data_IF_370014420676
#
_entry.id   IF_370014420676
#
_cell.length_a   1.000
_cell.length_b   1.000
_cell.length_c   1.000
_cell.angle_alpha   90.00
_cell.angle_beta   90.00
_cell.angle_gamma   90.00
#
_symmetry.space_group_name_H-M   'P 1'
#
loop_
_entity.id
_entity.type
_entity.pdbx_description
1 polymer ?
#
# COMPACT_ATOMS: atom_id res chain seq x y z
N UNK A 1 -7.07 8.12 21.59
CA UNK A 1 -8.41 7.66 21.06
C UNK A 1 -9.18 8.24 20.11
N UNK A 2 -9.53 9.01 20.94
CA UNK A 2 -10.86 10.44 20.50
C UNK A 2 -10.54 10.35 19.14
N UNK A 3 -8.90 11.53 19.16
CA UNK A 3 -8.40 11.94 17.98
C UNK A 3 -8.13 11.18 16.49
N UNK A 4 -8.06 9.81 17.09
CA UNK A 4 -7.85 8.64 15.53
C UNK A 4 -9.46 8.76 15.18
N UNK A 5 -10.28 8.45 16.11
CA UNK A 5 -11.72 8.28 15.70
C UNK A 5 -12.00 9.34 14.65
N UNK A 6 -12.01 10.53 15.25
CA UNK A 6 -12.13 12.11 14.30
C UNK A 6 -11.51 11.92 13.39
N UNK A 7 -10.13 11.68 13.30
CA UNK A 7 -9.37 12.08 12.20
C UNK A 7 -9.90 10.94 11.02
N UNK A 8 -10.09 9.79 11.37
CA UNK A 8 -11.10 8.39 10.59
C UNK A 8 -12.37 9.09 10.23
N UNK A 9 -12.94 10.25 10.72
CA UNK A 9 -14.23 10.25 10.13
C UNK A 9 -14.32 11.34 9.31
N UNK A 10 -13.41 11.97 9.48
CA UNK A 10 -12.79 13.48 8.32
C UNK A 10 -12.20 12.65 7.17
N UNK A 11 -11.07 11.52 7.37
CA UNK A 11 -10.78 11.34 6.34
C UNK A 11 -11.71 10.50 5.40
N UNK A 12 -13.10 9.46 6.06
CA UNK A 12 -14.21 8.87 5.14
C UNK A 12 -14.91 9.84 4.35
N UNK A 13 -15.10 11.19 4.92
CA UNK A 13 -15.72 12.14 4.74
C UNK A 13 -15.38 12.82 3.28
N UNK A 14 -14.17 13.14 3.43
CA UNK A 14 -12.93 13.35 2.35
C UNK A 14 -12.85 12.08 1.53
N UNK A 15 -12.89 11.11 1.38
CA UNK A 15 -12.95 9.62 0.91
C UNK A 15 -14.09 10.03 -0.12
N UNK A 16 -15.26 9.89 0.34
CA UNK A 16 -16.15 9.57 -0.28
C UNK A 16 -16.67 11.05 -0.87
N UNK A 17 -15.63 12.10 -1.26
CA UNK A 17 -16.82 13.20 -2.04
C UNK A 17 -16.10 12.46 -3.33
N UNK A 18 -17.55 13.17 -4.38
CA UNK A 18 -17.69 13.01 -6.05
C UNK A 18 -15.92 13.28 -6.61
N UNK A 19 -15.28 14.35 -5.91
CA UNK A 19 -13.87 14.87 -6.53
C UNK A 19 -13.09 13.47 -6.05
N UNK A 20 -12.83 12.96 -4.75
CA UNK A 20 -11.71 11.99 -4.84
C UNK A 20 -12.49 10.80 -5.10
N UNK A 21 -13.08 10.22 -5.23
CA UNK A 21 -13.72 9.37 -5.93
C UNK A 21 -12.82 9.03 -7.71
N UNK A 22 -13.74 10.22 -7.92
CA UNK A 22 -12.97 10.86 -9.79
C UNK A 22 -11.62 10.80 -9.68
N UNK A 23 -10.95 10.84 -8.41
CA UNK A 23 -9.45 11.27 -8.51
C UNK A 23 -8.99 10.03 -8.39
N UNK A 24 -9.33 9.03 -7.84
CA UNK A 24 -9.23 7.34 -7.86
C UNK A 24 -9.28 6.60 -8.76
N UNK A 25 -10.16 7.03 -9.78
CA UNK A 25 -10.53 6.67 -11.51
C UNK A 25 -8.71 6.98 -12.13
N UNK A 26 -8.36 7.93 -11.93
CA UNK A 26 -7.62 8.78 -12.84
C UNK A 26 -6.11 7.20 -13.14
N UNK A 27 -5.47 7.38 -11.46
CA UNK A 27 -4.39 6.08 -11.31
C UNK A 27 -4.65 4.94 -11.89
N UNK A 28 -6.42 4.48 -11.79
CA UNK A 28 -6.42 3.01 -11.88
C UNK A 28 -6.59 2.66 -13.28
N UNK A 29 -7.50 4.01 -13.88
CA UNK A 29 -7.70 3.84 -15.67
C UNK A 29 -6.03 4.11 -16.38
N UNK A 30 -4.87 4.56 -15.87
CA UNK A 30 -3.67 4.98 -16.59
C UNK A 30 -3.03 3.43 -15.83
N UNK A 31 -3.40 2.91 -14.91
CA UNK A 31 -2.82 1.49 -14.90
C UNK A 31 -3.27 0.44 -15.93
N UNK A 32 -4.21 0.16 -15.54
CA UNK A 32 -5.26 -0.85 -16.65
C UNK A 32 -5.26 -0.83 -18.12
N UNK A 33 -5.34 0.89 -18.70
CA UNK A 33 -4.41 0.89 -19.91
C UNK A 33 -3.14 0.63 -20.43
N UNK A 34 -2.36 1.25 -19.34
CA UNK A 34 -1.04 0.53 -19.36
C UNK A 34 -0.45 -1.29 -19.66
N UNK A 35 -0.97 -1.58 -18.43
CA UNK A 35 -1.06 -3.18 -18.36
C UNK A 35 -1.91 -3.74 -19.22
N UNK A 36 -3.34 -3.37 -19.88
CA UNK A 36 -3.54 -3.78 -21.14
C UNK A 36 -3.07 -3.66 -21.94
N UNK A 37 -2.58 -2.64 -22.49
CA UNK A 37 -1.45 -2.67 -23.62
C UNK A 37 0.03 -3.54 -23.40
N UNK A 38 0.38 -3.88 -22.71
CA UNK A 38 1.50 -4.19 -21.95
C UNK A 38 1.28 -6.23 -22.37
N UNK A 39 -0.09 -5.96 -21.73
CA UNK A 39 -0.39 -7.78 -21.43
C UNK A 39 -0.87 -8.05 -22.92
N UNK A 40 -1.56 -7.47 -24.08
CA UNK A 40 -2.17 -7.62 -25.22
C UNK A 40 -0.65 -7.57 -26.17
N UNK A 41 0.18 -7.07 -26.36
CA UNK A 41 1.29 -7.08 -26.76
C UNK A 41 2.42 -8.02 -26.14
N UNK A 42 2.68 -8.00 -25.23
CA UNK A 42 3.58 -9.09 -24.69
C UNK A 42 3.36 -10.52 -23.71
N UNK A 43 2.00 -10.54 -23.74
CA UNK A 43 1.42 -12.18 -23.30
C UNK A 43 2.02 -12.98 -23.55
N UNK A 44 2.02 -12.93 -24.75
CA UNK A 44 2.71 -14.37 -25.76
C UNK A 44 3.86 -14.35 -25.58
N UNK A 45 4.60 -14.04 -25.95
CA UNK A 45 6.05 -13.41 -25.96
C UNK A 45 6.57 -13.99 -24.46
N UNK A 46 6.27 -13.17 -23.34
CA UNK A 46 6.43 -13.38 -22.02
C UNK A 46 6.29 -15.11 -21.63
N UNK A 47 4.80 -15.10 -21.80
CA UNK A 47 4.99 -16.82 -21.58
C UNK A 47 5.88 -18.31 -22.36
N UNK A 48 6.13 -17.37 -23.50
CA UNK A 48 7.51 -18.31 -24.29
C UNK A 48 8.19 -18.62 -23.79
N UNK A 49 8.99 -17.29 -23.36
CA UNK A 49 10.25 -16.96 -22.20
C UNK A 49 10.44 -17.32 -21.19
N UNK A 50 9.36 -17.71 -20.65
CA UNK A 50 9.01 -18.38 -19.33
C UNK A 50 9.20 -19.88 -19.33
N UNK A 51 8.32 -20.03 -20.54
CA UNK A 51 8.29 -21.48 -20.62
C UNK A 51 9.59 -21.93 -20.78
N UNK A 52 10.39 -21.20 -22.03
CA UNK A 52 11.90 -21.63 -22.63
C UNK A 52 12.63 -21.51 -21.21
N UNK A 53 12.56 -20.65 -20.54
CA UNK A 53 13.46 -20.71 -18.87
C UNK A 53 13.25 -21.98 -18.18
N UNK A 54 11.97 -22.50 -18.23
CA UNK A 54 11.34 -23.79 -17.34
C UNK A 54 11.83 -25.19 -18.10
N UNK A 55 12.42 -25.08 -18.98
CA UNK A 55 12.87 -26.15 -19.89
C UNK A 55 14.47 -25.92 -19.91
N UNK A 56 15.08 -24.88 -20.22
CA UNK A 56 16.39 -25.13 -19.91
C UNK A 56 16.64 -25.69 -18.41
N UNK A 57 16.28 -24.86 -17.58
CA UNK A 57 16.66 -25.03 -16.05
C UNK A 57 16.31 -26.38 -15.62
N UNK A 58 14.75 -27.35 -16.23
CA UNK A 58 14.80 -28.39 -16.35
C UNK A 58 13.46 -28.31 -14.77
N UNK A 59 13.16 -27.18 -14.67
CA UNK A 59 12.10 -26.44 -13.38
C UNK A 59 11.21 -27.09 -13.56
N UNK A 60 10.57 -27.55 -14.80
CA UNK A 60 9.32 -28.76 -14.73
C UNK A 60 9.33 -30.11 -14.12
N UNK A 61 10.42 -30.83 -13.78
CA UNK A 61 10.50 -31.69 -13.07
C UNK A 61 10.29 -31.55 -11.94
N UNK A 62 11.44 -30.76 -11.45
CA UNK A 62 11.61 -29.97 -9.85
C UNK A 62 10.42 -29.45 -9.43
N UNK A 63 9.48 -28.46 -10.03
CA UNK A 63 8.12 -27.73 -9.50
C UNK A 63 6.97 -29.03 -9.78
N UNK A 64 6.97 -30.32 -10.72
CA UNK A 64 6.49 -31.18 -10.55
C UNK A 64 6.65 -32.12 -9.58
N UNK A 65 7.63 -32.43 -9.40
CA UNK A 65 8.34 -33.38 -8.28
C UNK A 65 7.86 -32.93 -6.77
N UNK A 66 7.80 -31.52 -6.66
CA UNK A 66 6.97 -30.95 -5.49
C UNK A 66 5.85 -30.96 -5.34
N UNK A 67 5.19 -30.28 -6.50
CA UNK A 67 3.58 -30.59 -6.71
C UNK A 67 2.80 -31.58 -5.76
N UNK A 68 3.37 -33.05 -6.80
CA UNK A 68 3.25 -34.25 -6.88
C UNK A 68 3.58 -34.57 -4.99
N UNK A 69 4.28 -34.23 -4.20
CA UNK A 69 4.49 -34.62 -3.33
C UNK A 69 3.54 -34.54 -2.15
N UNK A 70 2.86 -33.21 -2.42
CA UNK A 70 1.86 -32.57 -1.39
C UNK A 70 0.33 -32.81 -2.21
N UNK A 71 0.51 -33.96 -3.12
CA UNK A 71 -1.00 -34.19 -4.07
C UNK A 71 -1.61 -32.99 -5.40
N UNK A 72 -0.80 -31.94 -5.15
CA UNK A 72 -1.06 -30.92 -6.19
C UNK A 72 -0.92 -31.15 -7.61
N UNK A 73 -0.47 -32.40 -8.04
CA UNK A 73 -0.02 -32.92 -9.43
C UNK A 73 -0.79 -32.52 -10.42
N UNK A 74 -1.77 -32.19 -10.44
CA UNK A 74 -2.56 -31.29 -11.39
C UNK A 74 -2.75 -30.06 -11.95
N UNK A 75 -1.72 -29.30 -10.81
CA UNK A 75 -1.47 -27.84 -10.82
C UNK A 75 -0.01 -27.94 -12.17
N UNK A 76 0.93 -28.74 -12.26
CA UNK A 76 2.20 -29.00 -13.05
C UNK A 76 1.96 -27.68 -14.64
N UNK A 77 0.77 -28.21 -15.09
CA UNK A 77 0.76 -27.69 -16.42
C UNK A 77 0.05 -25.85 -16.08
N UNK A 78 -0.06 -25.57 -14.70
CA UNK A 78 -0.44 -24.20 -14.63
C UNK A 78 0.89 -23.56 -14.06
N UNK A 79 2.09 -24.04 -13.16
CA UNK A 79 3.08 -24.13 -12.68
C UNK A 79 3.30 -22.24 -13.59
N UNK A 80 3.63 -22.16 -15.13
CA UNK A 80 3.83 -21.40 -16.07
C UNK A 80 3.00 -19.99 -15.92
N UNK A 81 1.93 -19.88 -15.78
CA UNK A 81 1.11 -19.49 -15.77
C UNK A 81 0.35 -18.36 -14.40
N UNK A 82 0.90 -19.80 -13.68
CA UNK A 82 0.57 -19.06 -12.11
C UNK A 82 1.78 -18.29 -11.47
N UNK A 83 2.87 -18.52 -11.99
CA UNK A 83 4.36 -17.94 -11.76
C UNK A 83 3.93 -16.71 -12.21
N UNK A 84 3.57 -16.34 -13.93
CA UNK A 84 3.25 -15.23 -14.20
C UNK A 84 2.28 -14.57 -13.66
N UNK A 85 1.23 -15.15 -13.51
CA UNK A 85 0.09 -13.97 -12.32
C UNK A 85 0.74 -13.96 -10.79
N UNK A 86 1.61 -14.17 -10.08
CA UNK A 86 2.21 -14.26 -9.21
C UNK A 86 3.04 -12.92 -9.46
N UNK A 87 4.22 -12.54 -10.74
CA UNK A 87 4.87 -11.90 -10.65
C UNK A 87 4.02 -10.41 -11.21
N UNK A 88 3.42 -10.68 -11.89
CA UNK A 88 2.66 -9.38 -12.93
C UNK A 88 1.78 -8.82 -11.87
N UNK A 89 1.00 -9.83 -10.91
CA UNK A 89 -0.28 -8.74 -10.09
C UNK A 89 0.31 -7.82 -9.03
N UNK A 90 1.53 -8.01 -8.53
CA UNK A 90 2.09 -7.13 -7.61
C UNK A 90 3.08 -5.87 -8.32
N UNK A 91 3.34 -6.38 -9.67
CA UNK A 91 3.86 -5.25 -10.00
C UNK A 91 2.57 -4.34 -10.77
N UNK A 92 1.61 -4.75 -11.24
CA UNK A 92 0.54 -3.93 -11.49
C UNK A 92 0.08 -3.14 -10.51
N UNK A 93 -0.16 -3.61 -8.75
CA UNK A 93 -0.41 -2.89 -8.01
C UNK A 93 0.74 -1.42 -7.77
N UNK A 94 2.03 -1.91 -8.05
CA UNK A 94 3.13 -1.47 -7.61
C UNK A 94 3.17 0.26 -8.46
N UNK A 95 2.51 -0.39 -9.67
CA UNK A 95 2.77 0.70 -11.02
C UNK A 95 1.07 1.75 -10.77
N UNK A 96 0.01 0.93 -10.69
CA UNK A 96 -0.75 1.79 -9.47
C UNK A 96 -0.56 2.49 -8.58
N UNK A 97 -0.17 2.42 -7.61
CA UNK A 97 0.07 2.95 -5.98
C UNK A 97 1.59 4.29 -6.70
N UNK A 98 2.26 3.84 -7.73
CA UNK A 98 3.27 4.81 -8.30
C UNK A 98 1.87 5.93 -9.13
N UNK A 99 1.55 5.74 -10.03
CA UNK A 99 0.55 6.41 -10.65
C UNK A 99 -0.49 7.51 -9.37
N UNK A 100 -0.65 6.73 -8.36
CA UNK A 100 -1.60 7.57 -7.42
C UNK A 100 -0.76 8.35 -6.31
N UNK A 101 0.75 8.17 -6.28
CA UNK A 101 1.57 8.72 -5.84
C UNK A 101 2.49 10.39 -6.18
N UNK A 102 2.01 10.24 -7.71
CA UNK A 102 2.54 10.95 -8.92
C UNK A 102 1.23 11.90 -9.31
N UNK A 103 -0.01 11.42 -9.07
CA UNK A 103 -1.24 11.90 -9.81
C UNK A 103 -2.53 12.55 -8.99
N UNK A 104 -1.89 11.52 -7.76
CA UNK A 104 -3.31 11.89 -6.79
C UNK A 104 -3.43 12.70 -5.67
N UNK A 105 -1.53 11.91 -4.81
CA UNK A 105 -1.41 12.00 -3.63
C UNK A 105 -0.89 14.13 -3.63
N UNK A 106 -0.42 14.83 -4.51
CA UNK A 106 -0.24 16.06 -4.97
C UNK A 106 -1.59 16.81 -4.29
N UNK A 107 -2.66 16.13 -5.27
CA UNK A 107 -4.29 17.17 -4.96
C UNK A 107 -4.86 16.57 -3.63
N UNK A 108 -4.47 15.27 -3.16
CA UNK A 108 -4.75 15.32 -1.98
C UNK A 108 -4.50 16.02 -1.00
N UNK A 109 -3.42 16.28 -0.82
CA UNK A 109 -2.18 16.95 0.32
C UNK A 109 -3.07 18.16 0.47
N UNK A 110 -3.26 19.04 -1.09
CA UNK A 110 -3.65 20.17 -0.71
C UNK A 110 -4.78 20.38 -0.44
N UNK A 111 -6.05 19.68 -0.87
CA UNK A 111 -7.27 19.42 -0.81
C UNK A 111 -7.39 19.24 0.62
N UNK A 112 -6.28 18.68 1.43
CA UNK A 112 -7.03 18.38 3.27
C UNK A 112 -5.91 19.80 3.72
N UNK A 113 -4.88 20.22 3.05
CA UNK A 113 -4.40 21.72 3.61
C UNK A 113 -5.02 22.33 3.70
N UNK A 114 -5.71 23.03 2.39
CA UNK A 114 -6.07 24.09 2.55
C UNK A 114 -8.09 24.59 2.93
N UNK A 115 -8.46 23.15 2.73
CA UNK A 115 -9.64 23.09 3.66
C UNK A 115 -10.04 22.72 4.87
N UNK A 116 -8.97 22.02 5.63
CA UNK A 116 -9.08 21.80 7.12
C UNK A 116 -8.13 22.49 7.67
N UNK A 117 -7.18 22.85 7.16
CA UNK A 117 -5.86 23.51 7.96
C UNK A 117 -5.20 24.51 7.44
N UNK A 118 -5.90 26.07 7.20
CA UNK A 118 -5.64 27.13 6.37
C UNK A 118 -4.61 27.67 6.91
N UNK A 119 -4.74 27.91 8.04
CA UNK A 119 -4.10 28.57 9.42
C UNK A 119 -2.08 27.94 9.33
N UNK A 120 -2.13 26.49 9.12
CA UNK A 120 -0.75 25.42 8.76
C UNK A 120 -0.26 26.18 7.98
N UNK A 121 1.32 27.38 8.05
CA UNK A 121 2.66 27.67 7.08
C UNK A 121 2.95 26.06 7.00
N UNK A 122 3.16 25.79 6.16
CA UNK A 122 4.08 24.96 5.10
C UNK A 122 5.96 25.33 5.26
N UNK A 123 5.85 24.43 6.55
CA UNK A 123 7.75 24.39 6.32
C UNK A 123 8.76 23.63 5.91
N UNK A 124 8.05 23.17 4.73
CA UNK A 124 8.54 22.16 3.97
C UNK A 124 10.03 21.64 4.34
N UNK A 125 9.82 20.67 5.74
CA UNK A 125 10.95 20.03 6.69
C UNK A 125 11.88 18.90 6.07
N UNK A 126 11.28 18.76 4.86
CA UNK A 126 11.94 17.31 4.09
C UNK A 126 12.00 17.15 2.55
N UNK A 127 12.23 16.32 1.91
CA UNK A 127 12.60 15.90 0.26
C UNK A 127 11.54 15.27 0.03
N UNK A 128 11.73 15.02 -1.22
CA UNK A 128 11.23 13.78 -1.81
C UNK A 128 12.05 12.36 -1.98
N UNK A 129 13.35 12.52 -1.88
CA UNK A 129 14.45 11.73 -1.61
C UNK A 129 14.95 11.69 -0.29
N UNK A 130 14.38 12.21 0.95
CA UNK A 130 14.41 12.35 2.27
C UNK A 130 13.30 11.35 2.33
N UNK A 131 11.90 11.21 1.63
CA UNK A 131 11.37 10.07 1.73
C UNK A 131 11.19 8.86 1.50
N UNK A 132 12.12 8.48 0.32
CA UNK A 132 12.36 7.44 -0.47
C UNK A 132 13.81 7.23 0.59
N UNK A 133 14.51 7.53 1.38
CA UNK A 133 15.84 7.26 2.49
C UNK A 133 15.04 6.65 3.51
N UNK A 134 13.82 7.61 4.24
CA UNK A 134 13.22 6.97 4.83
C UNK A 134 12.49 5.94 4.70
N UNK A 135 11.51 5.22 3.02
CA UNK A 135 11.26 4.04 2.92
C UNK A 135 12.33 3.25 2.60
N UNK A 136 13.17 3.27 2.34
CA UNK A 136 14.36 2.41 2.86
C UNK A 136 14.92 2.02 4.01
N UNK A 137 15.34 2.91 4.80
CA UNK A 137 15.56 3.02 6.28
C UNK A 137 14.26 1.64 6.86
N UNK A 138 13.29 2.08 6.66
CA UNK A 138 12.11 1.73 7.16
C UNK A 138 11.89 0.13 6.59
N UNK A 139 12.21 0.20 5.89
CA UNK A 139 12.26 -1.14 4.82
C UNK A 139 12.85 -2.48 5.62
N UNK A 140 14.56 -1.80 5.53
CA UNK A 140 15.51 -2.66 6.04
C UNK A 140 15.34 -3.18 7.58
N UNK A 141 14.70 -2.16 8.59
CA UNK A 141 14.11 -2.30 10.00
C UNK A 141 13.49 -3.45 9.76
N UNK A 142 12.20 -3.36 9.24
CA UNK A 142 11.12 -4.17 8.74
C UNK A 142 12.18 -5.73 8.52
N UNK A 143 12.71 -5.73 7.34
CA UNK A 143 13.17 -7.17 7.08
C UNK A 143 13.84 -7.72 8.54
N UNK A 144 14.93 -6.92 8.68
CA UNK A 144 15.27 -7.76 10.17
C UNK A 144 14.68 -7.82 11.01
N UNK A 145 13.46 -7.25 11.99
CA UNK A 145 12.62 -8.12 12.15
C UNK A 145 11.61 -8.83 12.09
N UNK A 146 11.00 -8.87 10.55
CA UNK A 146 10.67 -10.07 9.86
C UNK A 146 11.21 -10.75 10.26
N UNK A 147 12.05 -11.48 10.31
CA UNK A 147 13.74 -12.54 9.91
C UNK A 147 13.31 -12.67 11.64
N UNK A 148 13.60 -12.07 12.45
CA UNK A 148 13.74 -11.94 13.93
C UNK A 148 12.07 -12.72 14.43
N UNK A 149 11.31 -12.36 13.80
CA UNK A 149 9.79 -12.74 14.53
C UNK A 149 9.57 -13.90 13.30
N UNK A 150 10.25 -14.92 12.63
CA UNK A 150 9.92 -16.19 12.11
C UNK A 150 9.49 -17.42 13.21
N UNK A 151 10.43 -17.56 14.42
CA UNK A 151 10.02 -18.33 15.53
C UNK A 151 8.51 -18.40 16.03
N UNK A 152 8.20 -17.02 15.67
CA UNK A 152 6.31 -17.05 15.93
C UNK A 152 5.48 -17.07 15.03
N UNK A 153 6.23 -17.67 13.70
CA UNK A 153 5.40 -18.61 13.06
C UNK A 153 5.00 -19.59 13.03
N UNK A 154 5.12 -20.63 14.38
CA UNK A 154 5.00 -21.79 14.73
C UNK A 154 3.85 -21.76 15.64
N UNK A 155 3.07 -20.71 16.03
CA UNK A 155 2.08 -20.43 16.80
C UNK A 155 1.19 -19.15 15.95
N UNK A 156 0.47 -19.69 15.28
CA UNK A 156 -0.51 -18.99 13.94
C UNK A 156 -0.96 -17.32 14.30
N UNK A 157 -1.87 -17.62 15.95
CA UNK A 157 -2.21 -16.15 16.67
C UNK A 157 -0.69 -15.35 16.53
N UNK A 158 0.36 -15.70 17.18
CA UNK A 158 1.51 -14.68 16.87
C UNK A 158 1.69 -14.60 15.76
N UNK A 159 2.12 -15.13 15.10
CA UNK A 159 2.23 -15.27 13.70
C UNK A 159 1.22 -13.60 12.82
N UNK A 160 -0.07 -14.02 12.93
CA UNK A 160 -0.85 -13.11 12.42
C UNK A 160 -0.39 -11.47 13.14
N UNK A 161 -0.36 -11.75 14.89
CA UNK A 161 -0.34 -10.43 15.03
C UNK A 161 0.94 -9.34 14.92
N UNK A 162 2.02 -10.29 14.72
CA UNK A 162 3.67 -9.81 13.95
C UNK A 162 3.16 -9.20 12.89
N UNK A 163 2.54 -10.20 11.80
CA UNK A 163 2.23 -9.68 10.42
C UNK A 163 1.21 -8.30 10.58
N UNK A 164 0.70 -8.07 11.35
CA UNK A 164 -0.30 -7.30 11.82
C UNK A 164 0.46 -5.78 12.06
N UNK A 165 1.20 -5.97 13.55
CA UNK A 165 2.29 -4.63 14.15
C UNK A 165 3.09 -4.63 13.15
N UNK A 166 3.55 -5.37 12.35
CA UNK A 166 5.16 -5.34 11.72
C UNK A 166 4.59 -4.42 10.04
N UNK A 167 3.71 -4.69 9.45
CA UNK A 167 2.88 -4.06 8.51
C UNK A 167 2.31 -2.89 8.70
N UNK A 168 2.05 -2.97 10.07
CA UNK A 168 1.50 -1.54 10.15
C UNK A 168 2.62 -0.31 11.20
N UNK A 169 3.31 -1.12 11.31
CA UNK A 169 4.63 -0.30 12.29
C UNK A 169 5.01 0.53 10.70
N UNK A 170 5.00 -0.23 9.87
CA UNK A 170 5.92 0.07 8.07
C UNK A 170 4.90 1.03 7.81
N UNK A 171 3.84 0.82 7.82
CA UNK A 171 3.00 1.58 6.92
C UNK A 171 2.48 3.21 7.58
N UNK A 172 2.82 3.11 9.15
CA UNK A 172 2.72 4.11 10.55
C UNK A 172 4.19 5.13 9.90
N UNK A 173 5.47 4.63 9.92
CA UNK A 173 6.43 5.27 9.61
C UNK A 173 6.89 5.90 8.17
N UNK A 174 6.28 5.18 7.02
CA UNK A 174 6.60 5.98 5.51
C UNK A 174 5.22 6.91 5.44
N UNK A 175 4.43 6.60 5.69
CA UNK A 175 3.35 7.50 5.15
C UNK A 175 2.61 8.51 6.37
N UNK A 176 3.22 8.47 7.65
CA UNK A 176 3.21 9.42 8.97
C UNK A 176 4.71 10.92 8.02
N UNK A 177 5.76 9.91 7.95
CA UNK A 177 6.50 10.87 7.01
C UNK A 177 6.11 11.68 6.12
N UNK A 178 5.42 11.43 4.78
CA UNK A 178 4.98 11.79 3.86
C UNK A 178 4.19 12.76 4.53
N UNK A 179 3.06 12.48 5.18
CA UNK A 179 2.13 13.66 5.83
C UNK A 179 2.47 14.72 6.70
N UNK A 180 4.09 14.63 7.21
CA UNK A 180 4.74 15.96 7.93
C UNK A 180 5.51 16.37 6.88
N UNK A 181 6.23 15.88 6.44
CA UNK A 181 7.03 16.47 5.40
C UNK A 181 7.05 18.00 4.70
N UNK A 182 5.89 18.06 4.27
CA UNK A 182 5.43 19.58 3.55
C UNK A 182 5.37 20.51 5.01
N UNK A 183 4.80 20.36 5.49
CA UNK A 183 4.00 21.24 6.74
C UNK A 183 5.18 21.24 8.16
N UNK A 184 6.07 20.29 8.51
CA UNK A 184 6.65 20.34 9.82
C UNK A 184 8.01 20.88 9.39
N UNK A 185 8.68 21.23 10.73
CA UNK A 185 10.33 21.01 10.59
C UNK A 185 10.81 19.49 10.86
N UNK A 186 11.80 19.70 10.44
CA UNK A 186 12.61 18.36 11.23
C UNK A 186 12.20 17.81 12.61
N UNK A 187 12.43 18.71 13.21
CA UNK A 187 12.16 18.78 14.76
C UNK A 187 10.87 18.36 15.30
N UNK A 188 10.03 19.37 14.89
CA UNK A 188 8.43 19.30 14.98
C UNK A 188 8.25 17.51 14.62
N UNK A 189 9.00 16.98 13.11
CA UNK A 189 8.19 16.09 12.76
C UNK A 189 8.89 14.37 13.66
N UNK A 190 9.94 14.47 14.19
CA UNK A 190 10.49 14.00 15.15
C UNK A 190 9.94 13.78 16.51
N UNK A 191 9.43 15.01 16.95
CA UNK A 191 8.92 15.23 18.46
C UNK A 191 7.24 14.12 18.00
N UNK A 192 6.74 14.65 16.59
CA UNK A 192 5.47 13.65 16.31
C UNK A 192 5.38 12.59 17.01
N UNK A 193 5.95 11.67 15.38
CA UNK A 193 6.76 10.51 15.80
C UNK A 193 6.90 9.89 16.60
N UNK A 194 7.50 10.14 17.65
CA UNK A 194 7.89 9.79 19.11
C UNK A 194 7.04 10.14 19.95
N UNK A 195 6.28 10.81 19.64
CA UNK A 195 4.64 11.29 20.98
C UNK A 195 3.31 10.72 20.59
N UNK A 196 3.36 10.56 19.10
CA UNK A 196 2.24 9.91 18.57
C UNK A 196 2.11 8.79 18.18
N UNK A 197 3.46 7.79 18.64
CA UNK A 197 3.66 6.70 18.10
C UNK A 197 2.79 5.43 17.78
N UNK A 198 1.85 5.27 19.12
CA UNK A 198 1.07 4.37 19.26
C UNK A 198 -0.54 4.88 19.04
N UNK A 199 -0.73 6.15 18.80
CA UNK A 199 -1.91 6.27 17.61
C UNK A 199 -1.51 5.99 16.16
N UNK A 200 -0.34 6.62 15.68
CA UNK A 200 0.27 6.01 14.27
C UNK A 200 0.38 4.63 13.97
N UNK A 201 0.85 3.98 15.23
CA UNK A 201 0.76 2.41 14.86
C UNK A 201 -0.64 1.64 14.65
N UNK A 202 -1.29 2.79 15.58
CA UNK A 202 -2.65 1.63 15.65
C UNK A 202 -3.57 2.07 13.85
N UNK A 203 -3.70 3.46 13.87
CA UNK A 203 -4.00 3.61 12.37
C UNK A 203 -2.87 3.39 10.86
N UNK A 204 -2.27 2.75 11.15
CA UNK A 204 -1.16 1.69 10.39
C UNK A 204 -1.30 0.04 9.92
N UNK A 205 -2.24 -0.36 11.69
CA UNK A 205 -2.62 -1.53 11.46
C UNK A 205 -3.48 -1.67 10.55
N UNK A 206 -4.59 -0.66 11.04
CA UNK A 206 -5.74 -0.79 10.50
C UNK A 206 -5.57 -0.57 8.91
N UNK A 207 -5.25 0.52 8.28
CA UNK A 207 -4.83 0.69 6.99
C UNK A 207 -4.15 -0.68 6.17
N UNK A 208 -3.26 -1.21 7.22
CA UNK A 208 -2.29 -2.62 6.30
C UNK A 208 -3.61 -3.76 6.45
N UNK A 209 -4.15 -4.22 7.80
CA UNK A 209 -5.76 -5.02 7.43
C UNK A 209 -6.51 -4.82 6.07
N UNK A 210 -6.50 -3.78 6.01
CA UNK A 210 -7.65 -3.06 4.93
C UNK A 210 -6.70 -3.23 3.67
N UNK A 211 -5.75 -2.90 3.89
CA UNK A 211 -4.54 -3.14 2.35
C UNK A 211 -5.40 -4.37 2.19
N UNK A 212 -5.82 -5.63 2.52
CA UNK A 212 -5.73 -6.84 1.99
C UNK A 212 -7.19 -7.06 1.70
N UNK A 213 -7.96 -6.63 1.73
CA UNK A 213 -9.38 -6.13 1.24
C UNK A 213 -9.63 -6.53 -0.58
N UNK A 214 -8.82 -6.18 -0.92
CA UNK A 214 -8.43 -6.20 -2.32
C UNK A 214 -8.39 -7.91 -2.91
N UNK A 215 -7.84 -8.45 -1.84
CA UNK A 215 -7.52 -9.91 -2.28
C UNK A 215 -8.53 -10.79 -2.08
N UNK A 216 -9.74 -9.87 -1.70
CA UNK A 216 -10.72 -10.62 -1.12
C UNK A 216 -11.63 -11.19 -2.49
N UNK A 217 -11.02 -9.95 -2.91
CA UNK A 217 -12.05 -10.34 -4.76
C UNK A 217 -11.78 -11.58 -5.84
N UNK A 218 -10.55 -12.25 -5.13
CA UNK A 218 -9.99 -13.47 -5.95
C UNK A 218 -10.49 -14.32 -5.20
N UNK A 219 -10.93 -14.52 -3.59
CA UNK A 219 -11.06 -15.71 -3.25
C UNK A 219 -12.62 -16.16 -3.83
N UNK A 220 -13.61 -15.61 -4.46
CA UNK A 220 -14.60 -15.96 -5.39
C UNK A 220 -14.46 -17.14 -6.25
N UNK A 221 -13.52 -17.45 -6.39
CA UNK A 221 -13.53 -19.06 -7.18
C UNK A 221 -14.49 -19.93 -7.40
N UNK A 222 -14.94 -19.18 -8.85
CA UNK A 222 -15.82 -19.86 -9.63
C UNK A 222 -15.47 -19.69 -11.19
N UNK A 223 -16.55 -20.50 -12.08
CA UNK A 223 -15.89 -20.46 -13.32
C UNK A 223 -15.90 -18.23 -14.36
N UNK A 224 -16.64 -17.70 -13.38
CA UNK A 224 -17.31 -16.48 -13.60
C UNK A 224 -15.91 -15.57 -13.08
N UNK A 225 -14.89 -15.79 -12.39
CA UNK A 225 -13.78 -15.17 -12.04
C UNK A 225 -12.89 -15.47 -13.26
N UNK A 226 -12.57 -16.40 -13.91
CA UNK A 226 -11.79 -16.47 -14.77
C UNK A 226 -12.34 -15.52 -16.37
N UNK A 227 -13.65 -15.58 -16.82
CA UNK A 227 -14.00 -14.87 -17.60
C UNK A 227 -14.47 -13.45 -17.18
N UNK A 228 -14.85 -13.04 -15.88
CA UNK A 228 -14.73 -11.60 -15.31
C UNK A 228 -12.99 -11.03 -15.22
N UNK A 229 -11.73 -11.75 -15.31
CA UNK A 229 -10.56 -11.92 -14.96
C UNK A 229 -9.94 -10.16 -14.72
N UNK A 230 -10.14 -9.58 -15.94
CA UNK A 230 -9.63 -8.43 -16.62
C UNK A 230 -10.99 -7.21 -15.38
N UNK A 231 -12.30 -7.25 -15.35
CA UNK A 231 -12.95 -6.76 -14.85
C UNK A 231 -12.40 -6.56 -13.10
N UNK A 232 -12.00 -7.95 -12.63
CA UNK A 232 -12.29 -8.23 -11.16
C UNK A 232 -10.93 -7.30 -10.76
N UNK A 233 -9.90 -7.69 -11.83
CA UNK A 233 -8.30 -6.81 -11.60
C UNK A 233 -8.62 -5.57 -11.38
N UNK A 234 -9.14 -4.74 -12.32
CA UNK A 234 -9.34 -3.87 -12.86
C UNK A 234 -10.42 -3.30 -11.03
N UNK A 235 -11.18 -3.50 -10.94
CA UNK A 235 -11.96 -3.73 -9.46
C UNK A 235 -10.77 -3.84 -7.97
N UNK A 236 -9.73 -4.87 -8.05
CA UNK A 236 -9.08 -5.04 -7.10
C UNK A 236 -7.82 -3.91 -7.15
N UNK A 237 -7.54 -3.40 -8.26
CA UNK A 237 -6.56 -2.05 -8.47
C UNK A 237 -7.18 -0.83 -7.84
N UNK A 238 -8.25 -1.11 -8.34
CA UNK A 238 -9.36 0.45 -7.59
C UNK A 238 -9.48 0.38 -6.17
N UNK A 239 -9.68 -0.70 -5.97
CA UNK A 239 -10.07 -1.08 -4.01
C UNK A 239 -8.14 -0.37 -3.43
N UNK A 240 -7.28 -0.96 -3.82
CA UNK A 240 -6.12 -0.86 -3.62
C UNK A 240 -5.87 0.75 -3.45
N UNK A 241 -6.26 1.46 -4.77
CA UNK A 241 -6.13 2.79 -4.65
C UNK A 241 -6.58 3.32 -4.11
N UNK A 242 -8.44 3.21 -3.98
CA UNK A 242 -9.51 3.71 -3.15
C UNK A 242 -8.69 3.60 -1.05
N UNK A 243 -8.37 2.57 -1.31
CA UNK A 243 -7.84 2.28 0.73
C UNK A 243 -6.52 2.93 0.85
N UNK A 244 -5.59 3.20 -0.71
CA UNK A 244 -3.97 3.75 -0.57
C UNK A 244 -4.79 5.30 -0.24
N UNK A 245 -5.61 6.28 -0.87
CA UNK A 245 -5.97 7.50 -0.98
C UNK A 245 -6.19 7.70 0.50
N UNK A 246 -7.92 6.87 1.09
CA UNK A 246 -7.70 6.87 2.60
C UNK A 246 -7.30 6.92 3.65
N UNK A 247 -5.91 5.95 3.68
CA UNK A 247 -4.73 6.00 4.32
C UNK A 247 -4.36 7.19 4.51
N UNK A 248 -3.35 7.58 2.93
CA UNK A 248 -3.53 8.77 3.17
C UNK A 248 -3.92 10.01 3.99
N UNK A 249 -5.11 10.59 3.72
CA UNK A 249 -6.10 11.31 4.26
C UNK A 249 -5.97 11.00 5.74
N UNK A 250 -5.93 9.65 6.30
CA UNK A 250 -6.28 9.39 7.51
C UNK A 250 -5.01 9.84 8.29
N UNK A 251 -4.16 9.77 7.69
CA UNK A 251 -2.55 9.84 8.40
C UNK A 251 -2.19 11.40 8.10
N UNK A 252 -2.89 12.12 7.21
CA UNK A 252 -2.97 13.53 6.79
C UNK A 252 -4.01 14.17 8.02
N UNK A 253 -4.91 14.10 7.98
CA UNK A 253 -5.85 14.69 8.73
C UNK A 253 -5.47 14.29 10.35
N UNK A 254 -4.95 13.12 10.76
CA UNK A 254 -4.26 12.89 12.42
C UNK A 254 -3.21 13.53 12.79
N UNK A 255 -2.19 13.70 11.75
CA UNK A 255 -0.57 13.96 11.65
C UNK A 255 -0.76 16.02 11.40
N UNK A 256 -1.67 16.37 11.01
CA UNK A 256 -1.50 18.00 10.83
C UNK A 256 -2.46 18.40 11.82
N UNK A 257 -3.50 17.42 12.36
CA UNK A 257 -3.99 18.09 13.88
C UNK A 257 -3.29 17.90 14.87
N UNK A 258 -2.43 16.95 15.21
CA UNK A 258 -1.50 16.76 16.13
C UNK A 258 -0.17 18.10 15.84
N UNK A 259 0.45 18.11 14.57
CA UNK A 259 1.11 19.40 14.58
C UNK A 259 0.30 21.22 14.89
N UNK A 260 -0.33 20.94 14.51
CA UNK A 260 -1.58 22.05 15.19
C UNK A 260 -1.35 22.46 16.96
N UNK A 261 -1.80 20.82 17.34
CA UNK A 261 -2.02 21.08 18.68
C UNK A 261 -0.03 21.10 19.75
N UNK A 262 0.94 20.73 19.02
CA UNK A 262 2.11 20.90 18.78
C UNK A 262 2.56 22.51 19.09
N UNK A 263 2.43 22.90 17.83
CA UNK A 263 2.55 24.31 17.42
C UNK A 263 1.84 25.51 18.52
N UNK A 264 0.84 25.17 19.04
CA UNK A 264 -0.30 26.13 19.79
C UNK A 264 0.46 25.83 20.70
N UNK A 265 0.77 24.18 21.49
CA UNK A 265 1.35 24.39 22.73
C UNK A 265 2.81 25.06 22.79
N UNK A 266 3.36 25.47 21.45
CA UNK A 266 4.87 26.06 21.76
C UNK A 266 4.46 27.67 21.65
N UNK A 267 3.41 28.19 21.71
CA UNK A 267 3.26 29.57 21.14
C UNK A 267 3.67 29.92 19.65
N UNK A 268 3.90 29.18 18.74
CA UNK A 268 4.44 29.04 17.17
C UNK A 268 3.34 29.35 16.50
N UNK A 269 2.20 30.16 16.55
CA UNK A 269 1.22 30.51 15.65
C UNK A 269 1.53 31.11 14.80
N UNK A 270 2.50 31.23 13.99
CA UNK A 270 2.93 32.46 12.69
C UNK A 270 3.21 31.31 11.48
#
# INVERSE_FOLDING_TARGET
MADVIRSFGRALAAQLSPRMLALSLLPTVLSVVLWGVLLWLGWQPFNDWMHHQFIEHDLFRTSGSLLSSVGLGMLKTLVVPLLAMLLLLPLMILTALVFVGVAAMPVVVRHVSTRSFPELVRKEGGSWWGSVGMALASFAIFVVVFLATLPLYAVPPLALAAHVVLWGWLTARVVAYDALVDHASDEERHTLMRTHRWPLLLIGMVSGVAGALPGIVWVGGSVLAVVLFPFLAAVSIWLYVVIFIFTGLWFEHYCLHALRGLRAARGEQE
#
